data_IF_899787877462
#
_entry.id   IF_899787877462
#
_cell.length_a   1.000
_cell.length_b   1.000
_cell.length_c   1.000
_cell.angle_alpha   90.00
_cell.angle_beta   90.00
_cell.angle_gamma   90.00
#
_symmetry.space_group_name_H-M   'P 1'
#
loop_
_entity.id
_entity.type
_entity.pdbx_description
1 polymer ?
#
# COMPACT_ATOMS: atom_id res chain seq x y z
N UNK A 1 16.42 11.60 -2.70
CA UNK A 1 17.59 11.20 -2.40
C UNK A 1 17.34 9.49 -1.74
N UNK A 2 17.04 8.52 -2.80
CA UNK A 2 16.99 7.51 -2.84
C UNK A 2 18.00 6.61 -2.28
N UNK A 3 18.76 7.20 -0.97
CA UNK A 3 20.19 6.44 -0.68
C UNK A 3 20.07 4.76 -0.20
N UNK A 4 18.66 4.08 -0.03
CA UNK A 4 18.23 2.87 0.21
C UNK A 4 16.69 2.95 -0.67
N UNK A 5 17.16 1.75 -1.75
CA UNK A 5 16.03 1.32 -2.47
C UNK A 5 14.82 -0.03 -2.00
N UNK A 6 13.85 1.14 -0.93
CA UNK A 6 13.78 0.73 0.14
C UNK A 6 11.92 0.45 -0.23
N UNK A 7 11.19 -0.37 -0.05
CA UNK A 7 9.88 -0.42 -0.29
C UNK A 7 8.59 0.86 -0.20
N UNK A 8 7.84 1.41 -0.79
CA UNK A 8 7.01 2.25 -0.36
C UNK A 8 5.89 1.50 0.11
N UNK A 9 6.18 1.36 1.57
CA UNK A 9 5.21 1.09 2.83
C UNK A 9 3.63 1.89 2.57
N UNK A 10 2.61 1.74 2.90
CA UNK A 10 1.19 2.29 3.18
C UNK A 10 0.55 3.55 2.01
N UNK A 11 0.39 4.03 2.37
CA UNK A 11 0.08 5.52 1.35
C UNK A 11 1.06 5.55 0.18
N UNK A 12 2.34 5.62 0.68
CA UNK A 12 3.35 6.34 -0.06
C UNK A 12 3.66 5.48 -1.22
N UNK A 13 3.26 4.30 -1.29
CA UNK A 13 3.04 3.61 -2.67
C UNK A 13 2.33 4.39 -4.02
N UNK A 14 1.02 5.01 -3.61
CA UNK A 14 0.23 6.16 -4.43
C UNK A 14 0.47 7.30 -4.39
N UNK A 15 2.03 8.01 -3.93
CA UNK A 15 2.91 8.82 -4.49
C UNK A 15 3.95 8.26 -5.40
N UNK A 16 4.17 7.68 -5.76
CA UNK A 16 4.84 7.18 -6.57
C UNK A 16 4.85 7.63 -8.19
N UNK A 17 5.97 8.42 -8.92
CA UNK A 17 5.55 8.87 -10.50
C UNK A 17 5.01 7.54 -11.66
N UNK A 18 5.53 6.53 -11.36
CA UNK A 18 5.73 5.46 -12.13
C UNK A 18 4.28 4.61 -11.54
N UNK A 19 2.97 5.00 -10.95
CA UNK A 19 1.80 4.47 -11.01
C UNK A 19 1.85 3.09 -10.51
N UNK A 20 0.86 2.95 -10.71
CA UNK A 20 0.47 1.28 -9.33
C UNK A 20 -0.48 0.29 -10.96
N UNK A 21 -0.80 -0.67 -10.82
CA UNK A 21 -2.00 -1.47 -11.33
C UNK A 21 -2.51 -2.52 -10.19
N UNK A 22 -3.90 -2.36 -10.00
CA UNK A 22 -4.67 -3.84 -9.63
C UNK A 22 -4.90 -5.13 -10.40
N UNK A 23 -4.62 -6.16 -9.65
CA UNK A 23 -4.62 -7.25 -10.51
C UNK A 23 -5.76 -8.30 -9.18
N UNK A 24 -7.10 -8.42 -9.67
CA UNK A 24 -7.50 -9.21 -9.27
C UNK A 24 -7.94 -10.22 -9.32
N UNK A 25 -7.58 -11.79 -8.40
CA UNK A 25 -7.31 -13.39 -8.25
C UNK A 25 -8.99 -13.35 -7.78
N UNK A 26 -9.72 -13.39 -8.05
CA UNK A 26 -10.94 -13.59 -7.41
C UNK A 26 -11.02 -15.13 -6.59
N UNK A 27 -10.52 -15.99 -7.38
CA UNK A 27 -10.85 -17.60 -7.03
C UNK A 27 -9.96 -17.64 -6.09
N UNK A 28 -8.98 -17.35 -5.89
CA UNK A 28 -7.51 -16.90 -4.74
C UNK A 28 -7.47 -16.15 -3.72
N UNK A 29 -9.09 -15.45 -3.71
CA UNK A 29 -9.42 -14.18 -2.91
C UNK A 29 -8.24 -12.99 -2.25
N UNK A 30 -7.56 -12.98 -3.29
CA UNK A 30 -6.44 -11.78 -3.03
C UNK A 30 -6.66 -10.72 -4.36
N UNK A 31 -5.86 -9.40 -3.90
CA UNK A 31 -5.59 -8.53 -5.05
C UNK A 31 -4.29 -8.15 -5.08
N UNK A 32 -3.56 -8.06 -6.43
CA UNK A 32 -2.19 -7.67 -6.20
C UNK A 32 -2.16 -6.20 -6.51
N UNK A 33 -1.50 -5.33 -5.64
CA UNK A 33 -1.27 -4.13 -5.60
C UNK A 33 0.44 -3.74 -6.85
N UNK A 34 0.37 -3.79 -7.57
CA UNK A 34 1.85 -3.27 -8.65
C UNK A 34 2.59 -2.50 -8.60
N UNK A 35 3.16 -1.94 -8.47
CA UNK A 35 4.24 -0.33 -8.51
C UNK A 35 4.76 -0.57 -9.68
N UNK A 36 5.22 0.82 -10.60
CA UNK A 36 6.20 0.22 -11.59
C UNK A 36 7.48 1.21 -11.39
N UNK A 37 7.19 1.18 -10.17
CA UNK A 37 9.47 1.81 -9.21
C UNK A 37 9.23 1.18 -8.47
N UNK A 38 10.75 1.75 -7.97
CA UNK A 38 11.11 1.02 -6.79
C UNK A 38 12.11 -0.09 -7.29
N UNK A 39 11.72 -1.13 -5.90
CA UNK A 39 12.70 -2.65 -6.03
C UNK A 39 11.55 -3.49 -6.49
N UNK A 40 11.07 -3.29 -7.34
CA UNK A 40 9.70 -3.89 -7.47
C UNK A 40 9.27 -4.74 -7.09
N UNK A 41 8.30 -4.24 -6.25
CA UNK A 41 7.42 -5.26 -5.45
C UNK A 41 6.06 -5.26 -5.32
N UNK A 42 5.34 -5.64 -4.89
CA UNK A 42 3.69 -5.85 -5.22
C UNK A 42 2.96 -5.86 -3.21
N UNK A 43 2.29 -5.11 -3.25
CA UNK A 43 1.61 -5.91 -1.91
C UNK A 43 0.19 -6.50 -2.34
N UNK A 44 0.27 -7.56 -1.58
CA UNK A 44 -1.10 -8.35 -1.37
C UNK A 44 -2.18 -8.09 -0.17
N UNK A 45 -3.34 -8.21 -1.23
CA UNK A 45 -4.22 -7.52 0.15
C UNK A 45 -5.71 -8.59 -0.16
N UNK A 46 -5.67 -9.75 0.58
CA UNK A 46 -6.58 -10.63 1.21
C UNK A 46 -7.92 -10.33 1.04
N UNK A 47 -8.45 -10.86 0.20
CA UNK A 47 -10.39 -10.41 0.65
C UNK A 47 -10.85 -11.37 1.36
N UNK A 48 -10.62 -12.22 1.80
CA UNK A 48 -10.85 -14.11 2.83
C UNK A 48 -11.47 -13.77 3.87
N UNK A 49 -11.47 -12.43 4.88
CA UNK A 49 -11.57 -12.04 5.78
C UNK A 49 -10.61 -12.67 6.66
N UNK A 50 -9.47 -13.25 6.63
CA UNK A 50 -8.85 -13.91 7.46
C UNK A 50 -7.84 -12.52 8.35
N UNK A 51 -7.31 -13.36 9.53
CA UNK A 51 -6.76 -12.78 10.45
C UNK A 51 -5.49 -12.18 9.92
N UNK A 52 -5.19 -11.00 10.30
CA UNK A 52 -3.87 -10.02 10.14
C UNK A 52 -2.61 -10.49 10.98
N UNK A 53 -2.62 -12.04 10.90
CA UNK A 53 -1.44 -12.64 12.16
C UNK A 53 -0.63 -13.14 10.76
N UNK A 54 1.00 -13.05 11.31
CA UNK A 54 1.94 -13.65 10.28
C UNK A 54 1.28 -15.19 10.62
N UNK A 55 2.42 -16.32 9.89
CA UNK A 55 2.54 -17.29 9.78
C UNK A 55 3.49 -17.89 10.57
N UNK A 56 2.73 -19.25 11.40
CA UNK A 56 3.96 -19.50 12.31
C UNK A 56 4.81 -20.33 12.07
N UNK A 57 4.86 -20.47 10.18
CA UNK A 57 6.34 -21.77 9.63
C UNK A 57 6.70 -20.49 9.52
N UNK A 58 6.80 -19.08 9.07
CA UNK A 58 7.30 -18.38 8.32
C UNK A 58 7.47 -17.16 9.04
N UNK A 59 6.30 -16.16 9.15
CA UNK A 59 6.96 -14.53 9.36
C UNK A 59 6.00 -14.12 10.53
N UNK A 60 5.31 -14.99 11.88
CA UNK A 60 4.47 -14.58 12.65
C UNK A 60 4.99 -13.57 13.12
N UNK A 61 5.73 -12.81 13.68
CA UNK A 61 6.75 -12.05 13.98
C UNK A 61 6.80 -10.92 12.90
N UNK A 62 7.55 -11.07 11.87
CA UNK A 62 8.07 -10.11 10.85
C UNK A 62 7.30 -9.27 10.85
N UNK A 63 7.71 -7.71 11.02
CA UNK A 63 7.57 -6.58 10.75
C UNK A 63 7.20 -6.24 8.87
N UNK A 64 6.18 -6.05 8.44
CA UNK A 64 6.32 -6.20 7.11
C UNK A 64 6.49 -4.46 6.15
N UNK A 65 6.94 -4.38 5.20
CA UNK A 65 6.96 -3.24 4.64
C UNK A 65 5.47 -2.59 4.07
N UNK A 66 4.85 -3.83 3.73
CA UNK A 66 3.35 -3.49 3.07
C UNK A 66 2.36 -4.09 4.89
N UNK A 67 2.47 -3.63 5.45
CA UNK A 67 1.51 -4.93 6.07
C UNK A 67 1.00 -6.14 5.98
N UNK A 68 -0.07 -6.44 6.53
CA UNK A 68 -1.05 -7.56 6.26
C UNK A 68 -2.33 -7.14 6.55
N UNK A 69 -3.10 -7.05 4.88
CA UNK A 69 -3.84 -5.94 3.81
C UNK A 69 -5.13 -7.07 4.20
N UNK A 70 -6.38 -6.68 4.51
CA UNK A 70 -7.47 -7.57 4.66
C UNK A 70 -8.36 -6.39 3.71
N UNK A 71 -9.17 -7.05 2.72
CA UNK A 71 -10.19 -5.62 2.05
C UNK A 71 -11.19 -6.58 1.93
N UNK A 72 -12.43 -6.01 2.25
CA UNK A 72 -13.59 -6.38 2.00
C UNK A 72 -14.32 -4.94 1.15
N UNK A 73 -15.14 -5.58 -0.30
CA UNK A 73 -15.80 -4.79 -0.81
C UNK A 73 -17.46 -4.28 -0.28
N UNK A 74 -17.43 -2.59 0.12
CA UNK A 74 -18.81 -1.87 0.21
C UNK A 74 -19.16 -1.47 -1.01
N UNK A 75 -20.44 -2.17 -1.67
CA UNK A 75 -20.10 -1.80 -2.80
C UNK A 75 -19.44 -2.04 -3.92
N UNK A 76 -19.56 -0.52 -4.39
CA UNK A 76 -17.91 -0.60 -5.62
C UNK A 76 -16.91 0.01 -5.00
N UNK A 77 -16.74 -0.18 -3.45
CA UNK A 77 -15.22 0.57 -2.62
C UNK A 77 -14.78 -0.43 -2.19
N UNK A 78 -13.63 -0.65 -2.46
CA UNK A 78 -12.44 -1.75 -1.86
C UNK A 78 -12.52 -1.21 -0.61
N UNK A 79 -12.62 -1.99 1.08
CA UNK A 79 -12.07 -0.59 2.18
C UNK A 79 -11.33 -2.22 2.46
N UNK A 80 -9.95 -1.46 2.57
CA UNK A 80 -8.50 -2.53 3.40
C UNK A 80 -8.41 -2.05 4.65
N UNK A 81 -8.11 -2.88 5.55
CA UNK A 81 -7.48 -3.03 7.19
C UNK A 81 -6.13 -3.21 6.49
N UNK A 82 -5.41 -2.58 6.80
CA UNK A 82 -3.93 -3.12 7.35
C UNK A 82 -3.05 -2.81 8.86
N UNK A 83 -2.56 -3.88 9.11
CA UNK A 83 -1.57 -3.35 10.29
C UNK A 83 -0.30 -4.46 10.26
N UNK A 84 0.62 -4.68 11.37
CA UNK A 84 1.87 -5.22 11.61
C UNK A 84 3.09 -4.61 10.29
N UNK A 85 2.76 -3.65 9.97
CA UNK A 85 3.96 -2.57 9.60
C UNK A 85 5.52 -2.14 10.19
N UNK A 86 6.15 -2.65 9.59
CA UNK A 86 7.75 -2.15 10.21
C UNK A 86 8.31 -0.57 9.80
N UNK A 87 9.13 -0.43 10.82
CA UNK A 87 9.19 0.95 11.30
C UNK A 87 10.44 1.41 10.22
N UNK A 88 10.87 0.35 9.21
CA UNK A 88 12.14 0.94 8.33
C UNK A 88 11.13 1.49 6.89
N UNK A 89 10.71 2.74 7.03
CA UNK A 89 10.21 3.37 6.23
C UNK A 89 9.57 4.62 6.73
N UNK A 90 9.14 5.80 5.93
CA UNK A 90 8.40 6.31 5.52
C UNK A 90 7.22 6.82 4.99
N UNK A 91 6.13 6.50 5.67
CA UNK A 91 4.65 6.48 4.52
C UNK A 91 4.43 7.22 3.62
N UNK A 92 4.95 8.41 4.15
CA UNK A 92 4.97 9.46 2.49
C UNK A 92 5.96 10.01 2.36
N UNK A 93 6.16 10.53 0.69
CA UNK A 93 7.19 11.11 0.69
C UNK A 93 7.67 12.36 1.38
N UNK A 94 7.12 12.87 2.33
CA UNK A 94 7.64 14.29 2.92
C UNK A 94 8.28 13.84 4.35
N UNK A 95 8.15 12.66 4.92
CA UNK A 95 9.05 11.67 5.84
C UNK A 95 8.05 11.88 6.96
N UNK A 96 6.69 11.21 6.91
CA UNK A 96 6.29 11.34 8.13
C UNK A 96 6.21 9.97 9.05
N UNK A 97 6.75 9.69 9.79
CA UNK A 97 7.37 8.91 10.78
C UNK A 97 6.20 7.85 11.49
N UNK A 98 6.11 6.55 11.47
CA UNK A 98 5.15 5.50 11.97
C UNK A 98 6.15 4.97 12.91
N UNK A 99 4.97 4.07 13.95
CA UNK A 99 5.32 3.30 14.81
C UNK A 99 5.26 2.01 13.91
N UNK A 100 5.24 0.68 15.29
CA UNK A 100 4.67 -0.84 14.87
C UNK A 100 3.36 -0.65 15.20
N UNK A 101 2.51 0.66 15.79
CA UNK A 101 1.58 0.61 16.43
C UNK A 101 0.50 1.13 15.12
N UNK A 102 0.94 1.37 13.66
CA UNK A 102 0.16 1.97 12.68
C UNK A 102 -0.51 0.94 12.42
N UNK A 103 -2.06 1.37 12.07
CA UNK A 103 -3.21 0.59 11.63
C UNK A 103 -4.00 1.60 10.68
N UNK A 104 -3.54 1.78 9.24
CA UNK A 104 -4.49 1.97 8.15
C UNK A 104 -5.84 1.30 7.75
N UNK A 105 -6.64 2.23 7.99
CA UNK A 105 -8.46 2.18 7.09
C UNK A 105 -8.24 3.09 5.79
N UNK A 106 -8.08 2.17 4.50
CA UNK A 106 -8.16 2.82 3.29
C UNK A 106 -9.27 2.23 2.37
N UNK A 107 -9.64 3.11 1.56
CA UNK A 107 -10.89 3.30 0.90
C UNK A 107 -10.13 3.46 -0.73
N UNK A 108 -10.34 2.58 -1.47
CA UNK A 108 -10.52 2.77 -2.64
C UNK A 108 -11.76 2.52 -3.58
N UNK A 109 -12.11 3.87 -4.19
CA UNK A 109 -13.38 3.63 -5.49
C UNK A 109 -12.66 4.18 -6.19
N UNK A 110 -14.17 4.28 -7.38
CA UNK A 110 -13.30 4.18 -8.57
C UNK A 110 -14.64 4.98 -9.24
N UNK A 111 -15.11 6.23 -9.02
CA UNK A 111 -16.31 7.16 -9.42
C UNK A 111 -16.50 6.93 -10.95
N UNK A 112 -15.58 7.17 -11.63
CA UNK A 112 -16.15 7.12 -13.14
C UNK A 112 -14.81 6.05 -13.96
N UNK A 113 -14.35 5.67 -14.85
CA UNK A 113 -13.27 4.95 -15.52
C UNK A 113 -12.24 5.09 -15.84
N UNK A 114 -11.62 6.47 -15.31
CA UNK A 114 -10.08 6.75 -15.73
C UNK A 114 -9.66 7.26 -14.49
N UNK A 115 -10.68 7.71 -12.99
CA UNK A 115 -9.87 8.01 -11.68
C UNK A 115 -10.37 7.00 -10.68
N UNK A 116 -9.49 6.62 -10.13
CA UNK A 116 -9.26 6.08 -8.69
C UNK A 116 -8.97 7.04 -7.36
N UNK A 117 -9.99 7.06 -6.86
CA UNK A 117 -9.71 7.45 -5.94
C UNK A 117 -9.03 6.67 -4.30
N UNK A 118 -8.47 7.55 -3.57
CA UNK A 118 -7.32 6.45 -3.05
C UNK A 118 -8.29 7.16 -1.20
N UNK A 119 -8.77 6.93 -0.55
CA UNK A 119 -8.55 7.75 0.83
C UNK A 119 -7.95 6.85 1.85
N UNK A 120 -7.49 7.01 2.95
CA UNK A 120 -6.72 6.76 4.18
C UNK A 120 -6.72 7.09 5.06
N UNK A 121 -7.18 6.67 6.50
CA UNK A 121 -7.18 6.99 7.84
C UNK A 121 -6.02 6.22 8.45
N UNK A 122 -5.41 6.94 9.05
CA UNK A 122 -3.99 6.92 9.72
C UNK A 122 -4.39 6.96 11.12
N UNK A 123 -4.00 5.85 11.73
CA UNK A 123 -3.84 5.39 13.68
C UNK A 123 -2.35 5.11 13.76
N UNK A 124 -1.79 5.65 14.40
CA UNK A 124 -0.67 5.47 14.89
C UNK A 124 -0.51 6.24 16.35
N UNK A 125 -1.26 5.47 17.66
CA UNK A 125 -0.74 6.34 18.66
C UNK A 125 0.58 6.41 19.64
N UNK A 126 1.69 5.69 19.03
CA UNK A 126 3.03 5.74 18.72
C UNK A 126 3.79 6.95 18.56
N UNK A 127 2.80 7.47 17.37
CA UNK A 127 3.99 8.92 16.55
C UNK A 127 2.92 10.18 16.30
N UNK A 128 1.23 9.88 16.71
CA UNK A 128 0.47 10.99 16.61
C UNK A 128 0.08 11.33 17.64
N UNK A 129 -0.82 12.40 17.87
CA UNK A 129 -1.82 12.76 19.05
C UNK A 129 -3.13 12.55 18.74
N UNK A 130 -3.41 11.74 17.64
CA UNK A 130 -4.77 11.47 17.28
C UNK A 130 -4.47 11.20 15.80
N UNK A 131 -5.72 10.03 15.53
CA UNK A 131 -6.33 9.70 13.85
C UNK A 131 -6.48 10.47 13.37
N UNK A 132 -5.87 10.57 12.00
CA UNK A 132 -6.67 11.79 10.94
C UNK A 132 -6.34 10.40 9.25
N UNK A 133 -6.72 11.67 8.79
CA UNK A 133 -7.27 10.99 6.88
C UNK A 133 -6.38 11.97 6.00
N UNK A 134 -6.49 11.55 5.43
CA UNK A 134 -5.82 11.87 3.76
C UNK A 134 -6.30 11.09 2.83
N UNK A 135 -5.86 11.44 1.48
CA UNK A 135 -5.87 11.03 0.21
C UNK A 135 -6.03 11.74 -1.51
N UNK A 136 -5.63 10.88 -2.53
CA UNK A 136 -5.23 10.97 -3.56
C UNK A 136 -5.88 10.73 -4.63
N UNK A 137 -5.78 11.56 -5.55
CA UNK A 137 -7.02 10.76 -7.02
C UNK A 137 -5.79 10.34 -8.07
N UNK A 138 -5.82 8.90 -8.66
CA UNK A 138 -5.41 8.57 -9.43
C UNK A 138 -5.93 8.39 -11.18
N UNK A 139 -4.82 8.78 -11.99
CA UNK A 139 -5.44 8.74 -13.48
C UNK A 139 -5.32 7.71 -13.87
N UNK A 140 -5.78 7.32 -15.01
CA UNK A 140 -5.37 6.31 -15.68
C UNK A 140 -5.03 6.89 -16.95
N UNK A 141 -3.76 6.59 -17.40
CA UNK A 141 -3.66 6.72 -18.34
C UNK A 141 -3.20 5.76 -19.75
N UNK A 142 -4.39 5.93 -20.36
CA UNK A 142 -4.75 5.30 -21.71
C UNK A 142 -3.31 5.47 -22.31
N UNK A 143 -3.22 3.78 -23.20
CA UNK A 143 -2.20 3.22 -24.21
C UNK A 143 -0.73 3.18 -23.75
N UNK A 144 -0.63 3.05 -22.70
CA UNK A 144 0.54 3.20 -22.00
C UNK A 144 0.77 2.27 -20.84
N UNK A 145 1.95 1.32 -20.83
CA UNK A 145 2.29 0.30 -20.03
C UNK A 145 2.51 0.58 -18.92
N UNK A 146 3.01 0.09 -17.57
CA UNK A 146 3.49 -0.08 -16.52
C UNK A 146 4.71 0.54 -16.60
N UNK A 147 5.32 1.15 -16.24
CA UNK A 147 6.61 1.47 -16.80
C UNK A 147 7.95 0.70 -15.84
N UNK A 148 8.99 0.08 -16.14
CA UNK A 148 9.62 -0.44 -15.74
C UNK A 148 10.79 0.38 -15.07
N UNK A 149 11.17 0.49 -13.99
CA UNK A 149 12.32 1.40 -13.31
C UNK A 149 12.69 0.67 -11.86
N UNK A 150 13.94 0.28 -11.61
CA UNK A 150 14.28 0.23 -10.62
C UNK A 150 15.49 1.26 -9.35
N UNK A 151 15.06 0.96 -8.16
CA UNK A 151 15.57 2.65 -8.10
C UNK A 151 17.04 2.23 -7.44
N UNK A 152 17.68 0.67 -8.38
CA UNK A 152 19.05 -0.03 -7.64
C UNK A 152 19.43 0.39 -8.64
N UNK A 153 19.46 0.79 -10.66
CA UNK A 153 20.27 0.88 -11.49
C UNK A 153 20.37 2.42 -11.86
N UNK A 154 19.76 3.64 -10.64
CA UNK A 154 20.46 4.98 -10.92
C UNK A 154 20.95 4.93 -9.49
N UNK A 155 21.99 3.91 -9.03
CA UNK A 155 22.72 4.30 -7.75
C UNK A 155 24.36 4.81 -8.67
N UNK A 156 24.75 5.83 -8.54
CA UNK A 156 26.01 5.89 -9.08
C UNK A 156 26.96 5.44 -7.66
#
# INVERSE_FOLDING_TARGET
MFIHCLPAGGPRQFQSRFGVQFLEERDRRRVFVMMGGGNRNWRLIYTDAREQKGQIQGDADNPLYFGRAVGRWEGDALIVDTKGFNERFWFSNGGLPHTRQLHLVERFSRPDFDTLRYDVTIDDPGAYTRTWSTGWTLRWVPGEDMPEYFCQDNRP
#
